data_IF_789520699066
#
_entry.id   IF_789520699066
#
_cell.length_a   1.000
_cell.length_b   1.000
_cell.length_c   1.000
_cell.angle_alpha   90.00
_cell.angle_beta   90.00
_cell.angle_gamma   90.00
#
_symmetry.space_group_name_H-M   'P 1'
#
loop_
_entity.id
_entity.type
_entity.pdbx_description
1 polymer ?
#
# COMPACT_ATOMS: atom_id res chain seq x y z
N UNK A 1 -19.51 -25.80 -45.17
CA UNK A 1 -18.17 -26.09 -44.58
C UNK A 1 -18.13 -26.69 -43.50
N UNK A 2 -17.94 -27.86 -43.18
CA UNK A 2 -17.90 -28.47 -41.46
C UNK A 2 -16.35 -28.41 -41.53
N UNK A 3 -15.80 -27.79 -40.41
CA UNK A 3 -15.15 -28.25 -39.84
C UNK A 3 -15.20 -28.62 -37.98
N UNK A 4 -15.29 -29.22 -37.91
CA UNK A 4 -15.61 -29.31 -36.06
C UNK A 4 -14.37 -29.87 -35.10
N UNK A 5 -13.85 -29.35 -33.76
CA UNK A 5 -14.19 -29.49 -32.78
C UNK A 5 -11.97 -30.20 -32.94
N UNK A 6 -11.45 -29.15 -31.99
CA UNK A 6 -10.71 -30.19 -30.36
C UNK A 6 -10.83 -29.05 -29.20
N UNK A 7 -11.76 -30.50 -28.29
CA UNK A 7 -11.73 -29.92 -27.22
C UNK A 7 -10.27 -29.93 -26.19
N UNK A 8 -10.40 -29.18 -25.10
CA UNK A 8 -9.62 -29.58 -24.41
C UNK A 8 -10.25 -28.86 -22.98
N UNK A 9 -10.83 -30.03 -22.42
CA UNK A 9 -11.72 -30.27 -21.15
C UNK A 9 -10.51 -29.66 -19.60
N UNK A 10 -10.93 -28.56 -19.10
CA UNK A 10 -10.66 -28.38 -17.68
C UNK A 10 -11.63 -29.89 -17.17
N UNK A 11 -10.36 -30.41 -15.48
CA UNK A 11 -10.74 -30.32 -14.61
C UNK A 11 -9.36 -30.29 -13.58
N UNK A 12 -9.65 -29.44 -12.47
CA UNK A 12 -9.65 -30.14 -11.11
C UNK A 12 -8.22 -29.89 -10.68
N UNK A 13 -8.61 -29.34 -9.00
CA UNK A 13 -7.13 -29.61 -8.04
C UNK A 13 -5.96 -28.67 -8.16
N UNK A 14 -5.43 -27.88 -7.50
CA UNK A 14 -5.41 -28.06 -5.98
C UNK A 14 -4.49 -26.99 -5.05
N UNK A 15 -5.03 -26.00 -4.10
CA UNK A 15 -3.86 -25.75 -2.87
C UNK A 15 -2.60 -24.98 -3.22
N UNK A 16 -2.44 -24.02 -3.85
CA UNK A 16 -1.22 -23.24 -3.04
C UNK A 16 -1.50 -21.80 -3.40
N UNK A 17 -2.36 -21.27 -2.62
CA UNK A 17 -2.08 -19.74 -2.21
C UNK A 17 -1.21 -19.50 -0.98
N UNK A 18 -0.53 -20.86 -0.61
CA UNK A 18 0.03 -21.11 0.67
C UNK A 18 1.54 -20.41 0.77
N UNK A 19 2.32 -20.30 -0.16
CA UNK A 19 3.47 -20.58 -0.53
C UNK A 19 4.35 -19.42 -1.11
N UNK A 20 3.59 -18.24 -0.97
CA UNK A 20 4.58 -17.20 -1.18
C UNK A 20 4.99 -16.42 0.25
N UNK A 21 4.47 -16.81 1.44
CA UNK A 21 4.89 -16.58 2.81
C UNK A 21 6.19 -16.59 3.56
N UNK A 22 7.13 -17.53 2.80
CA UNK A 22 8.49 -17.98 2.56
C UNK A 22 9.49 -17.51 2.69
N UNK A 23 9.57 -15.90 1.50
CA UNK A 23 10.87 -15.68 1.46
C UNK A 23 10.86 -14.20 2.01
N UNK A 24 11.65 -14.02 3.35
CA UNK A 24 11.99 -12.70 3.99
C UNK A 24 12.35 -12.55 5.22
N UNK A 25 12.41 -13.87 6.01
CA UNK A 25 12.99 -13.61 7.23
C UNK A 25 14.68 -13.63 6.98
N UNK A 26 14.93 -12.36 6.78
CA UNK A 26 16.30 -11.27 7.13
C UNK A 26 15.56 -11.15 8.44
N UNK A 27 16.74 -11.75 9.79
CA UNK A 27 16.44 -10.77 11.07
C UNK A 27 17.51 -9.35 10.80
N UNK A 28 16.46 -8.24 10.78
CA UNK A 28 17.27 -7.10 11.26
C UNK A 28 16.97 -6.80 12.47
N UNK A 29 18.33 -7.43 13.18
CA UNK A 29 18.24 -6.88 15.25
C UNK A 29 18.62 -5.69 14.74
N UNK A 30 17.42 -4.61 15.27
CA UNK A 30 18.14 -3.37 15.64
C UNK A 30 16.81 -3.07 16.69
N UNK A 31 17.42 -2.46 18.09
CA UNK A 31 17.32 -2.00 19.23
C UNK A 31 15.58 -0.90 19.16
N UNK A 32 14.79 -1.95 19.96
CA UNK A 32 13.66 -1.86 20.62
C UNK A 32 13.46 -0.80 21.46
N UNK A 33 13.08 -0.10 21.28
CA UNK A 33 12.82 1.74 21.40
C UNK A 33 12.00 2.52 20.70
N UNK A 34 12.20 2.05 19.24
CA UNK A 34 11.02 3.35 18.57
C UNK A 34 9.84 1.65 18.24
N UNK A 35 8.02 2.63 18.33
CA UNK A 35 7.45 1.30 18.26
C UNK A 35 7.76 1.11 16.56
N UNK A 36 7.86 0.00 16.14
CA UNK A 36 7.26 0.00 14.82
C UNK A 36 6.10 0.99 14.02
N UNK A 37 6.24 1.54 13.12
CA UNK A 37 5.78 2.59 12.08
C UNK A 37 4.42 1.89 11.91
N UNK A 38 4.40 0.56 11.32
CA UNK A 38 3.53 -0.97 11.44
C UNK A 38 2.55 -0.57 12.90
N UNK A 39 3.27 -0.54 14.12
CA UNK A 39 2.25 -0.56 15.44
C UNK A 39 1.68 0.73 15.59
N UNK A 40 2.09 1.70 14.61
CA UNK A 40 1.34 3.42 14.48
C UNK A 40 0.56 3.47 13.48
N UNK A 41 0.67 2.85 12.74
CA UNK A 41 -0.49 2.68 11.72
C UNK A 41 -1.56 1.96 12.09
N UNK A 42 -1.51 0.96 12.37
CA UNK A 42 -2.24 0.14 13.15
C UNK A 42 -3.38 0.99 13.85
N UNK A 43 -2.66 1.61 15.30
CA UNK A 43 -3.21 2.53 15.87
C UNK A 43 -4.27 3.46 15.17
N UNK A 44 -3.73 3.98 14.23
CA UNK A 44 -4.60 5.47 13.01
C UNK A 44 -5.92 4.66 12.72
N UNK A 45 -5.55 3.33 11.79
CA UNK A 45 -6.56 2.30 11.69
C UNK A 45 -7.91 1.94 12.48
N UNK A 46 -7.28 1.70 13.90
CA UNK A 46 -8.35 1.01 14.75
C UNK A 46 -9.19 2.65 15.34
N UNK A 47 -8.34 3.66 15.24
CA UNK A 47 -8.80 4.73 16.51
C UNK A 47 -9.18 5.95 15.24
N UNK A 48 -8.84 6.12 14.24
CA UNK A 48 -8.55 7.13 13.26
C UNK A 48 -8.61 7.00 11.92
N UNK A 49 -9.12 6.25 11.40
CA UNK A 49 -9.39 5.77 9.97
C UNK A 49 -10.23 6.98 9.59
N UNK A 50 -9.90 7.62 8.35
CA UNK A 50 -10.44 8.93 7.67
C UNK A 50 -10.09 10.14 8.39
N UNK A 51 -9.76 10.24 9.48
CA UNK A 51 -9.78 11.32 9.87
C UNK A 51 -8.09 12.08 9.57
N UNK A 52 -7.82 13.35 10.18
CA UNK A 52 -6.61 13.50 9.68
C UNK A 52 -5.33 13.80 10.57
N UNK A 53 -6.03 13.70 12.24
CA UNK A 53 -5.03 13.61 13.54
C UNK A 53 -5.08 12.08 14.21
N UNK A 54 -4.68 11.74 14.51
CA UNK A 54 -5.11 10.33 15.69
C UNK A 54 -4.72 11.09 16.94
N UNK A 55 -5.62 10.74 18.19
CA UNK A 55 -5.44 11.41 19.39
C UNK A 55 -5.09 9.80 20.31
N UNK A 56 -4.24 8.94 20.41
CA UNK A 56 -3.89 7.92 21.02
C UNK A 56 -4.25 7.36 22.51
N UNK A 57 -4.27 8.46 23.23
CA UNK A 57 -5.08 8.31 24.64
C UNK A 57 -6.48 8.16 24.74
N UNK A 58 -7.24 9.01 23.48
CA UNK A 58 -8.51 8.97 23.79
C UNK A 58 -9.22 7.65 22.45
N UNK A 59 -8.40 6.71 21.95
CA UNK A 59 -8.59 6.44 20.36
C UNK A 59 -10.13 6.96 19.82
N UNK A 60 -9.30 8.48 19.51
CA UNK A 60 -10.21 9.34 18.43
C UNK A 60 -9.79 10.36 17.41
N UNK A 61 -10.59 10.62 16.48
CA UNK A 61 -9.61 11.46 16.03
C UNK A 61 -10.31 13.05 15.36
N UNK A 62 -9.26 13.64 15.31
CA UNK A 62 -10.14 15.16 14.56
C UNK A 62 -9.62 15.29 13.00
N UNK A 63 -10.80 16.11 12.65
CA UNK A 63 -10.52 17.12 10.91
C UNK A 63 -9.47 18.08 10.92
N UNK A 64 -9.07 18.46 10.03
CA UNK A 64 -8.60 20.00 10.30
C UNK A 64 -8.63 20.49 8.79
N UNK A 65 -7.83 19.05 7.62
CA UNK A 65 -7.77 19.34 5.78
C UNK A 65 -9.03 18.86 5.41
N UNK A 66 -9.54 17.71 6.12
CA UNK A 66 -10.44 16.96 5.38
C UNK A 66 -10.45 16.24 4.62
N UNK A 67 -9.11 15.71 4.59
CA UNK A 67 -8.32 14.74 3.11
C UNK A 67 -7.51 14.03 4.12
N UNK A 68 -7.69 13.22 5.35
CA UNK A 68 -7.22 11.59 5.94
C UNK A 68 -5.58 12.01 5.92
N UNK A 69 -5.16 13.27 6.62
CA UNK A 69 -3.68 13.81 6.51
C UNK A 69 -3.10 12.94 6.71
N UNK A 70 -3.67 12.14 8.47
CA UNK A 70 -2.44 10.85 8.71
C UNK A 70 -2.46 9.77 7.71
N UNK A 71 -3.20 9.60 6.81
CA UNK A 71 -3.07 8.01 5.95
C UNK A 71 -2.22 8.79 5.17
N UNK A 72 -2.37 10.03 4.23
CA UNK A 72 -1.52 10.56 2.93
C UNK A 72 -0.85 11.10 3.78
N UNK A 73 0.22 11.01 4.96
CA UNK A 73 1.22 11.39 5.21
C UNK A 73 2.32 10.36 5.26
N UNK A 74 1.45 8.91 6.04
CA UNK A 74 1.93 8.06 6.22
C UNK A 74 2.34 7.11 4.97
N UNK A 75 1.46 7.53 3.90
CA UNK A 75 1.65 6.62 2.41
C UNK A 75 3.40 6.68 2.01
N UNK A 76 4.26 7.41 2.14
CA UNK A 76 5.22 7.85 1.89
C UNK A 76 6.20 6.46 2.73
N UNK A 77 6.54 6.58 4.08
CA UNK A 77 6.96 5.82 5.09
C UNK A 77 6.53 4.54 4.70
N UNK A 78 4.99 4.40 4.71
CA UNK A 78 4.51 2.71 4.47
C UNK A 78 5.56 2.00 3.28
N UNK A 79 5.41 2.72 2.14
CA UNK A 79 6.39 2.39 1.08
C UNK A 79 7.55 2.25 1.01
N UNK A 80 8.28 3.13 1.81
CA UNK A 80 9.66 2.89 1.98
C UNK A 80 10.22 2.00 2.78
N UNK A 81 9.27 1.37 3.74
CA UNK A 81 9.34 0.10 4.38
C UNK A 81 9.50 -0.87 4.18
N UNK A 82 7.98 -1.07 2.72
CA UNK A 82 7.93 -2.46 2.10
C UNK A 82 6.79 -2.34 2.82
N UNK A 83 5.99 -2.28 3.67
CA UNK A 83 3.78 -2.59 3.91
C UNK A 83 3.37 -2.02 2.59
N UNK A 84 3.36 -3.27 2.04
CA UNK A 84 2.96 -3.18 0.75
C UNK A 84 1.07 -3.24 1.41
N UNK A 85 0.49 -3.89 1.91
CA UNK A 85 -1.12 -3.73 2.36
C UNK A 85 -1.38 -2.90 2.79
N UNK A 86 -0.51 -2.02 3.47
CA UNK A 86 -0.88 -0.66 4.92
C UNK A 86 -0.82 0.03 3.86
N UNK A 87 0.50 0.21 2.72
CA UNK A 87 0.54 1.25 1.64
C UNK A 87 -1.30 0.98 1.10
N UNK A 88 -1.68 0.35 0.19
CA UNK A 88 -2.42 -0.38 -0.70
C UNK A 88 -3.85 0.39 -0.04
N UNK A 89 -4.01 0.21 0.99
CA UNK A 89 -5.16 0.78 2.27
C UNK A 89 -5.19 2.21 2.24
N UNK A 90 -3.98 2.48 2.72
CA UNK A 90 -3.77 4.01 2.76
C UNK A 90 -4.26 4.89 1.32
N UNK A 91 -3.38 4.20 0.49
CA UNK A 91 -4.02 4.77 -1.00
C UNK A 91 -5.14 5.03 -1.54
N UNK A 92 -6.14 3.69 -1.33
CA UNK A 92 -7.60 4.15 -1.54
C UNK A 92 -8.25 4.89 -0.69
N UNK A 93 -7.92 4.88 0.70
CA UNK A 93 -8.47 5.69 1.77
C UNK A 93 -8.18 7.32 1.17
N UNK A 94 -7.20 7.59 0.35
CA UNK A 94 -6.87 8.97 0.16
C UNK A 94 -6.75 9.23 -1.49
N UNK A 95 -7.74 8.44 -2.28
CA UNK A 95 -8.20 8.48 -3.62
C UNK A 95 -9.92 8.91 -3.53
N UNK A 96 -10.58 8.13 -2.48
CA UNK A 96 -11.94 8.19 -2.05
C UNK A 96 -12.34 10.24 -2.24
N UNK A 97 -13.29 10.20 -3.12
CA UNK A 97 -13.84 11.72 -3.16
C UNK A 97 -14.53 12.07 -1.74
N UNK A 98 -14.04 13.28 -1.33
CA UNK A 98 -14.82 13.56 -0.24
C UNK A 98 -14.73 15.39 -0.53
N UNK A 99 -16.34 15.95 0.27
CA UNK A 99 -16.66 17.36 0.30
C UNK A 99 -15.37 18.00 0.92
N UNK A 100 -14.24 19.20 0.56
CA UNK A 100 -13.66 19.52 1.65
C UNK A 100 -14.72 20.73 1.78
N UNK A 101 -15.09 20.24 3.27
CA UNK A 101 -15.73 21.02 4.43
C UNK A 101 -14.90 22.12 5.25
N UNK A 102 -13.79 22.22 4.77
CA UNK A 102 -13.11 23.05 5.13
C UNK A 102 -13.09 24.52 4.56
N UNK A 103 -14.01 25.71 5.15
CA UNK A 103 -14.31 26.71 4.40
C UNK A 103 -13.31 27.76 3.92
N UNK A 104 -12.17 27.02 3.10
CA UNK A 104 -10.65 28.14 2.94
C UNK A 104 -9.98 28.46 3.93
N UNK A 105 -10.03 27.98 4.94
CA UNK A 105 -9.19 28.04 6.64
C UNK A 105 -7.79 26.67 6.22
N UNK A 106 -7.40 26.62 4.51
CA UNK A 106 -6.40 25.45 4.93
C UNK A 106 -5.36 26.49 4.53
N UNK A 107 -4.37 25.93 5.42
CA UNK A 107 -2.89 26.61 5.31
C UNK A 107 -2.26 25.66 3.82
N UNK A 108 -1.61 26.90 3.12
CA UNK A 108 -1.19 26.49 2.32
C UNK A 108 0.29 26.09 1.73
N UNK A 109 1.32 25.71 3.02
CA UNK A 109 1.89 25.98 3.29
C UNK A 109 1.78 24.59 4.16
N UNK A 110 1.12 23.77 4.58
CA UNK A 110 0.87 22.46 5.20
C UNK A 110 0.36 21.48 4.04
N UNK A 111 -0.62 22.72 3.27
CA UNK A 111 -1.40 21.41 2.46
C UNK A 111 -0.05 21.46 1.44
N UNK A 112 0.94 21.94 0.98
CA UNK A 112 1.87 21.99 0.24
C UNK A 112 2.70 20.99 0.49
N UNK A 113 3.35 20.85 1.84
CA UNK A 113 4.45 19.87 1.81
C UNK A 113 3.63 18.84 2.46
N UNK A 114 2.52 18.57 2.87
CA UNK A 114 2.47 17.50 3.74
C UNK A 114 1.29 16.64 2.60
N UNK A 115 -0.05 17.17 1.93
CA UNK A 115 -0.89 16.60 1.27
C UNK A 115 -0.30 16.19 0.15
N UNK A 116 0.17 17.43 -0.98
CA UNK A 116 0.99 17.17 -2.29
C UNK A 116 2.28 16.29 -2.21
N UNK A 117 3.13 16.86 -1.34
CA UNK A 117 4.44 16.59 -0.95
C UNK A 117 4.18 14.79 -0.80
N UNK A 118 3.44 14.39 0.08
CA UNK A 118 2.81 13.23 0.47
C UNK A 118 2.46 12.16 -0.91
N UNK A 119 1.63 12.73 -1.87
CA UNK A 119 0.81 12.03 -2.47
C UNK A 119 2.13 11.74 -3.83
N UNK A 120 2.68 12.87 -4.26
CA UNK A 120 3.63 12.81 -5.33
C UNK A 120 4.43 11.72 -4.77
N UNK A 121 5.23 12.01 -3.59
CA UNK A 121 6.06 10.78 -3.30
C UNK A 121 5.62 9.22 -3.27
N UNK A 122 4.21 8.92 -2.84
CA UNK A 122 3.61 7.98 -2.92
C UNK A 122 3.57 7.26 -4.52
N UNK A 123 2.91 8.28 -5.00
CA UNK A 123 2.97 8.31 -6.48
C UNK A 123 4.51 7.40 -7.48
N UNK A 124 5.60 8.16 -6.77
CA UNK A 124 6.70 7.78 -7.16
C UNK A 124 7.23 6.07 -7.07
N UNK A 125 6.70 5.93 -5.52
CA UNK A 125 6.71 4.31 -4.89
C UNK A 125 5.92 3.87 -5.15
N UNK A 126 4.89 3.56 -5.63
CA UNK A 126 4.15 2.91 -6.16
C UNK A 126 4.77 2.76 -7.96
N UNK A 127 5.09 3.62 -8.50
CA UNK A 127 5.25 3.18 -9.93
C UNK A 127 6.74 2.65 -9.57
N UNK A 128 7.72 2.99 -8.44
CA UNK A 128 8.70 1.83 -8.93
C UNK A 128 8.72 0.85 -8.04
N UNK A 129 7.57 0.19 -7.37
CA UNK A 129 6.87 -0.87 -7.33
C UNK A 129 6.89 -1.77 -7.68
N UNK A 130 5.62 -0.53 -8.98
CA UNK A 130 5.15 -1.92 -10.11
C UNK A 130 6.16 -2.22 -10.88
N UNK A 131 7.26 -1.67 -11.43
CA UNK A 131 8.86 -1.69 -12.07
C UNK A 131 9.40 -2.63 -11.91
N UNK A 132 9.58 -2.92 -10.00
CA UNK A 132 10.25 -3.96 -9.53
C UNK A 132 9.65 -5.37 -9.99
N UNK A 133 8.04 -5.09 -9.33
CA UNK A 133 7.41 -6.70 -9.83
C UNK A 133 7.46 -6.70 -10.65
N UNK A 134 7.13 -6.07 -12.06
CA UNK A 134 7.20 -6.49 -13.87
C UNK A 134 8.74 -6.75 -14.35
N UNK A 135 9.84 -6.77 -12.90
CA UNK A 135 11.24 -6.86 -13.44
C UNK A 135 11.28 -8.69 -13.00
N UNK A 136 10.74 -8.76 -11.53
CA UNK A 136 10.36 -9.78 -10.60
C UNK A 136 10.07 -11.23 -11.57
N UNK A 137 8.34 -10.71 -12.37
CA UNK A 137 7.52 -11.61 -13.02
C UNK A 137 8.69 -11.49 -14.41
N UNK A 138 9.34 -10.57 -15.11
CA UNK A 138 10.28 -10.66 -16.91
C UNK A 138 11.31 -12.05 -16.02
N UNK A 139 12.16 -11.98 -14.70
CA UNK A 139 13.36 -12.83 -14.66
C UNK A 139 12.79 -13.99 -14.54
N UNK A 140 11.42 -14.41 -13.61
CA UNK A 140 10.83 -15.96 -13.19
C UNK A 140 10.56 -16.30 -14.92
N UNK A 141 9.78 -15.55 -16.12
CA UNK A 141 10.03 -15.93 -16.91
C UNK A 141 11.00 -16.37 -17.91
N UNK A 142 11.96 -15.80 -18.11
CA UNK A 142 13.64 -16.27 -18.11
C UNK A 142 14.38 -17.34 -18.33
N UNK A 143 14.05 -17.93 -16.88
CA UNK A 143 14.61 -18.62 -15.80
C UNK A 143 13.21 -20.11 -16.43
N UNK A 144 12.05 -19.56 -16.74
CA UNK A 144 11.25 -21.04 -17.20
C UNK A 144 11.48 -21.10 -18.95
N UNK A 145 12.19 -20.33 -19.33
CA UNK A 145 12.20 -20.73 -20.68
C UNK A 145 13.73 -21.45 -20.99
N UNK A 146 14.70 -21.12 -20.35
CA UNK A 146 16.14 -21.60 -20.27
C UNK A 146 15.80 -22.96 -19.38
N UNK A 147 14.97 -23.29 -19.04
CA UNK A 147 14.56 -24.62 -17.94
C UNK A 147 14.03 -26.22 -18.95
N UNK A 148 13.96 -25.19 -19.99
CA UNK A 148 13.10 -25.97 -20.96
C UNK A 148 13.88 -26.65 -22.41
N UNK A 149 14.99 -25.82 -22.17
CA UNK A 149 15.80 -26.37 -23.23
C UNK A 149 17.04 -27.18 -22.50
#
# INVERSE_FOLDING_TARGET
MLWPARRRERPGLSLTVCELASVTSRPLVRRRSARRPGDSFEAYRLCAWGADNLHPLSCDGSQWFDVSLGAVDALSTLGVMGLRDEFLDAAELAARPRPLANDGKTNVFEATIRAVGGLLSAAQIASAMIAQDAREAAAARGNATDAAS
#
